data_IF_884785669469
#
_entry.id   IF_884785669469
#
_cell.length_a   1.000
_cell.length_b   1.000
_cell.length_c   1.000
_cell.angle_alpha   90.00
_cell.angle_beta   90.00
_cell.angle_gamma   90.00
#
_symmetry.space_group_name_H-M   'P 1'
#
loop_
_entity.id
_entity.type
_entity.pdbx_description
1 polymer ?
#
# COMPACT_ATOMS: atom_id res chain seq x y z
N UNK A 1 -14.96 8.97 7.13
CA UNK A 1 -13.54 10.04 7.39
C UNK A 1 -12.60 9.01 7.23
N UNK A 2 -11.69 9.69 7.03
CA UNK A 2 -10.11 9.21 5.97
C UNK A 2 -8.92 9.87 7.33
N UNK A 3 -8.34 8.97 7.92
CA UNK A 3 -6.47 9.60 8.16
C UNK A 3 -5.48 9.42 7.39
N UNK A 4 -4.94 10.10 7.12
CA UNK A 4 -3.64 9.84 6.31
C UNK A 4 -2.41 9.92 6.98
N UNK A 5 -1.69 8.48 6.76
CA UNK A 5 -0.27 8.34 7.97
C UNK A 5 0.93 7.92 6.89
N UNK A 6 2.39 8.89 7.07
CA UNK A 6 3.39 8.33 6.89
C UNK A 6 4.17 7.32 7.28
N UNK A 7 3.36 6.70 8.64
CA UNK A 7 4.12 5.55 9.50
C UNK A 7 4.06 4.04 8.83
N UNK A 8 5.86 3.64 8.18
CA UNK A 8 5.68 2.44 7.29
C UNK A 8 4.76 1.13 8.02
N UNK A 9 5.28 1.46 9.69
CA UNK A 9 4.63 0.30 10.16
C UNK A 9 2.65 0.07 9.60
N UNK A 10 2.46 1.41 9.54
CA UNK A 10 0.79 0.67 9.04
C UNK A 10 0.77 0.68 7.83
N UNK A 11 1.36 0.07 6.79
CA UNK A 11 1.64 -0.43 5.75
C UNK A 11 0.95 -1.58 5.54
N UNK A 12 -0.15 -2.15 4.79
CA UNK A 12 -0.72 -3.51 4.70
C UNK A 12 0.08 -4.07 3.24
N UNK A 13 1.74 -4.14 3.30
CA UNK A 13 2.44 -4.28 1.96
C UNK A 13 1.91 -5.64 1.19
N UNK A 14 1.62 -6.84 1.99
CA UNK A 14 0.92 -7.92 1.07
C UNK A 14 -0.28 -7.77 0.38
N UNK A 15 -1.28 -6.45 0.83
CA UNK A 15 -2.64 -5.86 -0.13
C UNK A 15 -2.30 -5.18 -0.88
N UNK A 16 -1.62 -3.80 -0.67
CA UNK A 16 -0.90 -2.97 -1.31
C UNK A 16 -0.05 -3.76 -2.70
N UNK A 17 0.96 -5.24 -2.53
CA UNK A 17 1.29 -5.77 -3.64
C UNK A 17 -0.10 -6.41 -4.32
N UNK A 18 -1.50 -6.67 -3.59
CA UNK A 18 -2.27 -7.30 -4.38
C UNK A 18 -2.92 -6.36 -5.69
N UNK A 19 -3.39 -5.68 -5.11
CA UNK A 19 -4.09 -4.49 -5.70
C UNK A 19 -3.14 -3.79 -6.64
N UNK A 20 -1.64 -3.66 -6.31
CA UNK A 20 -1.03 -3.30 -7.81
C UNK A 20 -0.55 -4.11 -8.53
N UNK A 21 -0.40 -5.38 -8.37
CA UNK A 21 -0.43 -6.55 -9.37
C UNK A 21 -1.46 -7.49 -9.74
N UNK A 22 -2.80 -7.05 -9.64
CA UNK A 22 -3.57 -7.60 -10.28
C UNK A 22 -4.39 -6.20 -10.74
N UNK A 23 -4.66 -5.44 -9.96
CA UNK A 23 -6.34 -4.45 -10.11
C UNK A 23 -5.70 -3.19 -11.17
N UNK A 24 -4.16 -2.50 -11.16
CA UNK A 24 -3.14 -1.81 -11.65
C UNK A 24 -2.50 -2.00 -12.77
N UNK A 25 -3.30 -1.45 -14.53
CA UNK A 25 -2.58 -2.00 -15.31
C UNK A 25 -1.32 -1.82 -15.11
N UNK A 26 -0.94 -0.79 -14.99
CA UNK A 26 0.59 -0.23 -15.03
C UNK A 26 1.45 -1.01 -14.24
N UNK A 27 0.80 -2.39 -13.26
CA UNK A 27 1.68 -3.01 -12.06
C UNK A 27 1.50 -4.49 -12.25
N UNK A 28 0.52 -4.91 -13.18
CA UNK A 28 0.05 -6.14 -13.23
C UNK A 28 1.46 -7.07 -13.31
N UNK A 29 1.32 -8.24 -12.24
CA UNK A 29 2.09 -9.37 -12.28
C UNK A 29 3.96 -8.59 -11.42
N UNK A 30 3.55 -7.40 -10.91
CA UNK A 30 4.58 -7.03 -10.29
C UNK A 30 5.18 -7.92 -8.99
N UNK A 31 6.27 -8.47 -9.00
CA UNK A 31 6.81 -9.65 -8.01
C UNK A 31 6.65 -8.36 -6.71
N UNK A 32 6.79 -9.31 -5.28
CA UNK A 32 6.41 -9.00 -4.49
C UNK A 32 7.65 -7.91 -4.09
N UNK A 33 8.94 -8.85 -3.92
CA UNK A 33 10.38 -8.39 -3.51
C UNK A 33 10.33 -6.76 -4.22
N UNK A 34 9.81 -6.66 -5.18
CA UNK A 34 10.10 -5.44 -5.80
C UNK A 34 9.33 -3.98 -5.34
N UNK A 35 7.88 -4.66 -4.78
CA UNK A 35 6.72 -3.18 -4.02
C UNK A 35 7.60 -3.16 -3.23
N UNK A 36 7.94 -4.46 -2.12
CA UNK A 36 8.84 -4.12 -0.70
C UNK A 36 10.09 -3.64 -0.99
N UNK A 37 11.19 -3.23 -1.95
CA UNK A 37 12.00 -2.67 -2.33
C UNK A 37 11.35 -0.74 -2.31
N UNK A 38 10.89 -0.52 -3.08
CA UNK A 38 9.72 0.26 -3.40
C UNK A 38 9.07 0.86 -2.46
N UNK A 39 8.92 0.26 -1.56
CA UNK A 39 8.09 1.07 -0.25
C UNK A 39 9.17 1.36 0.69
N UNK A 40 10.42 0.63 0.54
CA UNK A 40 11.63 1.08 1.79
C UNK A 40 12.20 2.30 1.08
N UNK A 41 12.09 2.36 -0.03
CA UNK A 41 13.11 3.18 -0.66
C UNK A 41 11.85 4.77 -0.72
N UNK A 42 10.90 5.00 -0.22
CA UNK A 42 9.98 6.14 -0.27
C UNK A 42 9.05 6.64 0.56
N UNK A 43 8.66 7.75 0.64
CA UNK A 43 7.84 8.63 1.65
C UNK A 43 6.62 8.10 0.92
N UNK A 44 5.83 7.13 1.94
CA UNK A 44 4.27 6.51 1.62
C UNK A 44 3.57 7.08 2.49
N UNK A 45 2.34 7.33 2.13
CA UNK A 45 1.23 8.23 1.98
C UNK A 45 0.25 6.99 2.38
N UNK A 46 -0.36 6.17 3.49
CA UNK A 46 -1.14 5.35 3.67
C UNK A 46 -2.94 5.98 3.87
N UNK A 47 -3.94 5.51 3.02
CA UNK A 47 -4.76 6.29 3.99
C UNK A 47 -5.60 5.09 4.20
N UNK A 48 -6.51 5.52 5.32
CA UNK A 48 -7.37 4.38 6.63
C UNK A 48 -8.77 5.04 6.92
N UNK A 49 -9.31 4.28 7.13
CA UNK A 49 -10.65 4.42 7.28
C UNK A 49 -10.91 4.72 8.89
N UNK A 50 -11.01 6.17 9.15
CA UNK A 50 -11.18 6.59 10.47
C UNK A 50 -11.36 5.70 11.84
N UNK A 51 -12.74 5.20 11.74
CA UNK A 51 -13.50 4.48 12.73
C UNK A 51 -13.05 2.68 12.41
N UNK A 52 -12.35 2.54 11.61
CA UNK A 52 -11.97 0.52 11.50
C UNK A 52 -10.42 0.69 11.58
N UNK A 53 -10.12 1.63 11.21
CA UNK A 53 -8.53 1.27 10.68
C UNK A 53 -7.91 0.45 9.69
N UNK A 54 -8.71 0.28 8.93
CA UNK A 54 -8.47 -0.39 7.42
C UNK A 54 -8.03 0.35 6.39
N UNK A 55 -7.21 0.12 5.63
CA UNK A 55 -6.31 0.44 4.56
C UNK A 55 -6.84 0.42 3.69
N UNK A 56 -7.32 1.22 2.55
CA UNK A 56 -8.13 1.94 1.52
C UNK A 56 -6.79 1.96 0.45
N UNK A 57 -7.63 0.85 -1.11
CA UNK A 57 -6.64 1.67 -2.76
C UNK A 57 -6.74 3.14 -2.86
#
# INVERSE_FOLDING_TARGET
>A
MYEISTDPARLDVPRIHHWLSTDAYWALGRPLATQQAAISGSLNFGAYHAGTGEQHA
#
